data_IF_912801373986
#
_entry.id   IF_912801373986
#
_cell.length_a   1.000
_cell.length_b   1.000
_cell.length_c   1.000
_cell.angle_alpha   90.00
_cell.angle_beta   90.00
_cell.angle_gamma   90.00
#
_symmetry.space_group_name_H-M   'P 1'
#
loop_
_entity.id
_entity.type
_entity.pdbx_description
1 polymer ?
#
# COMPACT_ATOMS: atom_id res chain seq x y z
N UNK A 1 -8.43 -16.80 9.93
CA UNK A 1 -7.38 -16.55 8.89
C UNK A 1 -7.40 -14.86 8.17
N UNK A 2 -8.84 -15.39 7.28
CA UNK A 2 -8.88 -14.09 6.08
C UNK A 2 -9.00 -12.70 6.95
N UNK A 3 -8.88 -12.33 8.37
CA UNK A 3 -9.20 -11.37 9.08
C UNK A 3 -7.81 -10.22 8.65
N UNK A 4 -6.73 -11.08 8.90
CA UNK A 4 -5.66 -10.38 8.97
C UNK A 4 -5.31 -10.00 7.50
N UNK A 5 -5.56 -10.54 6.24
CA UNK A 5 -5.05 -10.40 4.90
C UNK A 5 -6.29 -8.88 4.06
N UNK A 6 -7.46 -8.93 5.08
CA UNK A 6 -8.10 -7.97 4.65
C UNK A 6 -8.36 -6.42 6.08
N UNK A 7 -6.93 -6.82 6.80
CA UNK A 7 -6.47 -6.00 7.87
C UNK A 7 -5.43 -4.95 7.00
N UNK A 8 -4.86 -5.52 5.98
CA UNK A 8 -3.88 -5.57 5.28
C UNK A 8 -4.02 -4.68 4.18
N UNK A 9 -4.99 -4.62 3.76
CA UNK A 9 -6.18 -4.72 2.20
C UNK A 9 -6.82 -3.71 2.36
N UNK A 10 -6.74 -3.21 3.74
CA UNK A 10 -7.90 -2.22 4.76
C UNK A 10 -8.11 -1.05 3.83
N UNK A 11 -9.13 -0.38 3.26
CA UNK A 11 -9.07 1.29 2.93
C UNK A 11 -7.89 2.04 4.24
N UNK A 12 -7.85 3.05 3.78
CA UNK A 12 -7.00 4.16 4.91
C UNK A 12 -8.48 4.39 5.78
N UNK A 13 -8.55 4.74 6.93
CA UNK A 13 -9.68 5.42 7.62
C UNK A 13 -9.36 6.31 8.14
N UNK A 14 -10.31 7.41 7.14
CA UNK A 14 -9.97 8.85 8.24
C UNK A 14 -11.35 9.58 8.72
N UNK A 15 -11.09 9.38 9.96
CA UNK A 15 -12.15 9.45 11.31
C UNK A 15 -11.92 10.98 11.21
N UNK A 16 -13.63 11.62 10.27
CA UNK A 16 -13.81 12.76 10.32
C UNK A 16 -14.81 13.40 11.12
N UNK A 17 -15.78 12.81 12.01
CA UNK A 17 -16.75 12.88 12.66
C UNK A 17 -16.43 12.35 14.19
N UNK A 18 -17.16 13.63 14.56
CA UNK A 18 -17.09 14.69 15.95
C UNK A 18 -17.60 13.56 16.76
N UNK A 19 -16.94 12.69 18.36
CA UNK A 19 -17.92 12.09 19.46
C UNK A 19 -18.89 13.19 20.43
N UNK A 20 -19.20 13.09 21.13
CA UNK A 20 -19.97 14.37 22.26
C UNK A 20 -19.16 14.63 23.22
N UNK A 21 -17.94 13.89 23.47
CA UNK A 21 -17.30 14.18 24.70
C UNK A 21 -15.90 14.82 23.54
N UNK A 22 -15.39 15.11 22.43
CA UNK A 22 -13.87 15.36 21.85
C UNK A 22 -14.13 15.60 20.85
N UNK A 23 -13.56 17.64 20.76
CA UNK A 23 -13.12 17.44 19.02
C UNK A 23 -12.44 16.81 18.22
N UNK A 24 -13.16 16.77 16.90
CA UNK A 24 -12.68 15.44 15.87
C UNK A 24 -11.30 15.64 15.69
N UNK A 25 -10.18 15.04 16.17
CA UNK A 25 -9.34 15.12 15.64
C UNK A 25 -9.05 14.16 14.41
N UNK A 26 -8.33 14.64 13.59
CA UNK A 26 -7.79 14.02 12.37
C UNK A 26 -7.13 12.68 13.27
N UNK A 27 -7.40 11.68 12.34
CA UNK A 27 -6.38 10.59 12.88
C UNK A 27 -5.10 10.71 13.02
N UNK A 28 -4.41 10.61 14.45
CA UNK A 28 -3.79 10.93 14.16
C UNK A 28 -2.81 9.78 13.89
N UNK A 29 -2.37 9.15 12.71
CA UNK A 29 -1.49 8.08 12.84
C UNK A 29 -0.14 7.69 13.28
N UNK A 30 0.08 7.09 13.64
CA UNK A 30 1.13 6.45 15.02
C UNK A 30 2.40 7.05 14.18
N UNK A 31 3.27 7.56 14.70
CA UNK A 31 4.62 8.00 13.89
C UNK A 31 5.06 7.25 12.84
N UNK A 32 5.07 6.01 13.32
CA UNK A 32 5.21 4.95 12.77
C UNK A 32 4.70 4.46 11.21
N UNK A 33 2.94 5.39 10.98
CA UNK A 33 2.71 4.99 9.80
C UNK A 33 2.90 6.16 8.99
N UNK A 34 3.12 7.24 9.62
CA UNK A 34 3.87 8.51 9.10
C UNK A 34 4.80 8.20 8.09
N UNK A 35 5.96 7.37 8.44
CA UNK A 35 7.41 7.18 8.12
C UNK A 35 6.84 5.95 7.14
N UNK A 36 6.01 4.62 7.72
CA UNK A 36 5.74 4.13 6.56
C UNK A 36 4.89 4.63 4.97
N UNK A 37 4.38 5.70 5.09
CA UNK A 37 3.63 6.53 4.21
C UNK A 37 4.56 7.60 3.25
N UNK A 38 5.53 7.93 4.27
CA UNK A 38 6.94 8.53 3.19
C UNK A 38 7.54 7.36 3.05
N UNK A 39 7.66 6.06 2.90
CA UNK A 39 8.80 5.29 2.56
C UNK A 39 8.14 4.70 1.17
N UNK A 40 6.67 4.68 0.89
CA UNK A 40 5.70 4.29 0.03
C UNK A 40 6.14 5.47 -1.01
N UNK A 41 5.60 6.44 -0.43
CA UNK A 41 5.44 7.29 -1.54
C UNK A 41 7.16 7.64 -2.32
N UNK A 42 8.25 8.03 -1.53
CA UNK A 42 9.44 7.92 -1.93
C UNK A 42 9.56 6.62 -2.74
N UNK A 43 9.43 5.78 -2.64
CA UNK A 43 9.18 4.39 -3.87
C UNK A 43 8.74 4.43 -4.84
N UNK A 44 7.33 4.78 -4.45
CA UNK A 44 6.39 5.06 -5.77
C UNK A 44 6.87 6.02 -6.71
N UNK A 45 7.46 7.28 -6.05
CA UNK A 45 7.70 8.54 -6.94
C UNK A 45 9.04 7.92 -8.00
N UNK A 46 9.82 7.10 -6.95
CA UNK A 46 10.99 6.80 -7.82
C UNK A 46 11.43 5.91 -8.88
N UNK A 47 9.78 4.75 -8.53
CA UNK A 47 9.41 3.87 -9.65
C UNK A 47 8.97 4.90 -11.09
N UNK A 48 8.01 5.74 -10.70
CA UNK A 48 7.68 6.63 -11.74
C UNK A 48 8.40 7.36 -12.68
N UNK A 49 9.10 7.63 -12.11
CA UNK A 49 10.59 8.64 -12.28
C UNK A 49 11.68 7.77 -13.18
N UNK A 50 11.71 6.74 -12.70
CA UNK A 50 12.36 5.60 -13.39
C UNK A 50 11.82 4.99 -14.65
N UNK A 51 10.61 5.00 -14.83
CA UNK A 51 9.71 4.85 -15.91
C UNK A 51 9.74 5.73 -17.29
N UNK A 52 9.38 6.84 -16.33
CA UNK A 52 9.26 8.02 -17.25
C UNK A 52 10.64 8.51 -17.87
N UNK A 53 11.95 8.08 -17.09
CA UNK A 53 13.24 8.44 -17.59
C UNK A 53 13.63 7.11 -18.56
N UNK A 54 13.35 6.26 -18.28
CA UNK A 54 13.58 5.07 -19.30
C UNK A 54 12.64 5.38 -20.40
N UNK A 55 11.68 5.90 -20.86
CA UNK A 55 11.12 6.28 -22.03
C UNK A 55 11.83 7.71 -22.37
N UNK A 56 12.03 8.34 -21.78
CA UNK A 56 12.61 10.08 -22.36
C UNK A 56 14.17 9.35 -22.53
N UNK A 57 14.67 9.20 -22.02
CA UNK A 57 16.08 8.44 -22.09
C UNK A 57 16.45 7.08 -23.47
N UNK A 58 15.04 6.71 -23.80
CA UNK A 58 15.42 4.87 -25.17
C UNK A 58 15.73 5.35 -25.49
N UNK A 59 16.30 6.44 -26.43
CA UNK A 59 17.62 6.42 -27.26
C UNK A 59 19.30 6.14 -26.47
N UNK A 60 19.10 7.21 -25.92
CA UNK A 60 20.65 6.87 -24.60
C UNK A 60 20.95 5.97 -23.91
N UNK A 61 20.00 5.48 -23.29
CA UNK A 61 20.16 4.08 -22.53
C UNK A 61 20.17 2.57 -23.56
N UNK A 62 18.75 2.85 -24.31
CA UNK A 62 19.52 1.63 -25.75
C UNK A 62 21.09 1.43 -26.15
N UNK A 63 21.30 2.88 -26.97
CA UNK A 63 22.87 2.69 -27.06
C UNK A 63 24.16 2.53 -26.27
N UNK A 64 23.49 2.95 -24.85
CA UNK A 64 24.36 2.20 -24.08
C UNK A 64 24.44 0.84 -23.30
N UNK A 65 22.75 0.17 -23.31
CA UNK A 65 22.97 -1.19 -22.91
C UNK A 65 23.23 -2.11 -23.80
N UNK A 66 23.08 -1.79 -25.78
CA UNK A 66 23.46 -2.22 -26.57
C UNK A 66 25.11 -2.18 -26.55
N UNK A 67 26.03 -1.37 -26.27
CA UNK A 67 27.37 -1.06 -26.12
C UNK A 67 27.72 -2.44 -25.21
N UNK A 68 27.21 -2.23 -23.76
CA UNK A 68 28.02 -2.69 -22.95
C UNK A 68 27.25 -4.42 -22.69
N UNK A 69 26.85 -4.85 -23.95
CA UNK A 69 26.13 -6.23 -23.89
C UNK A 69 25.46 -6.71 -22.46
N UNK A 70 24.66 -5.79 -21.70
CA UNK A 70 23.32 -6.23 -20.68
C UNK A 70 22.78 -7.83 -21.11
N UNK A 71 22.70 -7.80 -22.56
CA UNK A 71 21.86 -9.52 -23.00
C UNK A 71 22.92 -10.72 -22.56
N UNK A 72 23.97 -10.56 -21.81
CA UNK A 72 25.27 -10.92 -21.13
C UNK A 72 24.48 -11.66 -20.55
N UNK A 73 24.66 -12.75 -19.86
CA UNK A 73 23.92 -13.64 -18.46
C UNK A 73 24.47 -13.35 -17.35
N UNK A 74 25.97 -12.08 -16.88
CA UNK A 74 26.26 -11.06 -16.29
C UNK A 74 25.28 -9.90 -15.45
N UNK A 75 24.60 -9.47 -16.89
CA UNK A 75 23.79 -8.23 -17.15
C UNK A 75 22.47 -8.58 -16.83
N UNK A 76 22.08 -9.99 -17.09
CA UNK A 76 20.28 -10.37 -16.57
C UNK A 76 21.11 -10.67 -14.53
N UNK A 77 21.86 -11.15 -14.25
CA UNK A 77 22.27 -11.39 -13.05
C UNK A 77 21.79 -10.15 -11.68
N UNK A 78 22.63 -8.90 -12.49
CA UNK A 78 22.70 -7.73 -11.79
C UNK A 78 21.46 -7.17 -11.60
N UNK A 79 20.52 -7.40 -13.03
CA UNK A 79 19.02 -7.00 -13.27
C UNK A 79 18.18 -7.84 -11.86
N UNK A 80 18.64 -8.89 -12.17
CA UNK A 80 17.78 -9.79 -11.12
C UNK A 80 18.15 -9.16 -9.41
N UNK A 81 19.41 -8.82 -9.31
CA UNK A 81 19.71 -8.65 -7.46
C UNK A 81 19.03 -7.07 -7.24
N UNK A 82 19.12 -6.52 -8.44
CA UNK A 82 18.42 -4.97 -8.26
C UNK A 82 16.95 -4.75 -8.33
N UNK A 83 15.92 -5.86 -8.95
CA UNK A 83 14.60 -6.19 -8.90
C UNK A 83 14.76 -6.83 -7.95
N UNK A 84 15.10 -7.80 -7.27
CA UNK A 84 15.22 -8.47 -5.80
C UNK A 84 14.85 -7.51 -4.36
N UNK A 85 15.78 -6.34 -4.70
CA UNK A 85 16.27 -5.79 -3.95
C UNK A 85 14.86 -5.07 -3.09
N UNK A 86 14.46 -4.25 -4.45
CA UNK A 86 13.50 -3.63 -4.74
C UNK A 86 12.18 -3.80 -3.97
N UNK A 87 12.25 -5.46 -4.54
CA UNK A 87 10.94 -6.64 -4.58
C UNK A 87 11.31 -6.79 -2.79
N UNK A 88 12.28 -6.80 -2.59
CA UNK A 88 12.30 -7.06 -0.72
C UNK A 88 12.12 -5.53 0.02
N UNK A 89 12.49 -4.52 -0.36
CA UNK A 89 12.08 -3.35 0.26
C UNK A 89 10.17 -2.93 0.02
N UNK A 90 9.62 -3.39 -1.14
CA UNK A 90 8.41 -2.97 -1.16
C UNK A 90 7.51 -3.93 -0.37
N UNK A 91 8.34 -5.11 0.12
CA UNK A 91 7.78 -6.16 0.71
C UNK A 91 7.09 -5.70 2.35
N UNK A 92 8.96 -5.43 2.74
CA UNK A 92 9.31 -4.79 3.88
C UNK A 92 8.43 -3.76 4.63
N UNK A 93 8.56 -2.94 3.35
CA UNK A 93 6.85 -1.49 3.73
C UNK A 93 5.56 -2.15 3.76
N UNK A 94 4.99 -2.65 3.12
CA UNK A 94 4.07 -3.43 3.11
C UNK A 94 3.71 -3.94 4.84
N UNK A 95 4.60 -4.87 5.04
CA UNK A 95 4.46 -5.54 6.44
C UNK A 95 4.50 -4.35 7.82
N UNK A 96 5.41 -3.27 7.29
CA UNK A 96 5.50 -2.17 8.22
C UNK A 96 3.87 -1.69 8.03
N UNK A 97 3.53 -1.08 7.02
CA UNK A 97 2.41 -1.01 7.10
C UNK A 97 1.00 -1.48 8.01
N UNK A 98 0.88 -3.26 7.47
CA UNK A 98 0.49 -4.09 8.04
C UNK A 98 0.37 -4.50 9.74
N UNK A 99 1.54 -3.97 9.96
CA UNK A 99 2.06 -3.72 11.18
C UNK A 99 1.23 -3.00 12.09
N UNK A 100 1.80 -1.54 11.11
CA UNK A 100 0.75 -0.46 12.00
C UNK A 100 -0.40 -0.17 12.18
N UNK A 101 -1.19 -1.08 11.15
CA UNK A 101 -2.42 -1.50 10.92
C UNK A 101 -3.32 -1.97 12.30
N UNK A 102 -2.41 -3.14 12.39
CA UNK A 102 -2.93 -3.87 14.17
C UNK A 102 -2.70 -3.36 14.90
N UNK A 103 -1.63 -2.87 15.51
CA UNK A 103 -1.06 -1.84 16.45
C UNK A 103 -2.18 -0.97 16.81
N UNK A 104 -2.99 -0.31 16.12
CA UNK A 104 -4.17 0.67 16.13
C UNK A 104 -5.51 0.07 16.74
N UNK A 105 -5.87 -0.42 18.06
CA UNK A 105 -7.17 -0.64 18.81
C UNK A 105 -7.99 0.28 18.21
N UNK A 106 -8.36 1.46 17.64
CA UNK A 106 -9.48 2.57 17.06
C UNK A 106 -9.42 1.80 15.52
N UNK A 107 -8.53 1.05 15.10
CA UNK A 107 -8.84 0.11 13.75
C UNK A 107 -9.62 -0.62 13.73
N UNK A 108 -9.21 -1.33 14.77
CA UNK A 108 -10.17 -3.05 14.98
C UNK A 108 -11.64 -2.64 15.26
N UNK A 109 -11.95 -1.75 15.92
CA UNK A 109 -13.26 -1.22 16.25
C UNK A 109 -14.14 -0.60 15.68
N UNK A 110 -13.51 -0.03 14.50
CA UNK A 110 -14.09 0.76 13.28
C UNK A 110 -14.36 -0.71 12.33
N UNK A 111 -13.18 -1.52 12.05
CA UNK A 111 -13.35 -2.79 11.04
C UNK A 111 -15.15 -3.88 11.53
N UNK A 112 -14.56 -3.81 13.05
CA UNK A 112 -16.01 -4.68 13.61
C UNK A 112 -17.34 -3.53 13.31
N UNK A 113 -17.30 -2.78 13.64
CA UNK A 113 -18.50 -1.64 13.20
C UNK A 113 -19.03 -1.29 11.57
N UNK A 114 -17.89 -1.64 11.01
CA UNK A 114 -18.27 -1.77 9.47
C UNK A 114 -18.79 -3.02 8.65
N UNK A 115 -18.07 -4.23 9.34
CA UNK A 115 -18.56 -5.71 9.32
C UNK A 115 -20.11 -5.66 9.61
N UNK A 116 -20.56 -5.22 10.88
CA UNK A 116 -21.77 -5.34 11.05
C UNK A 116 -22.16 -4.48 10.63
N UNK A 117 -22.00 -3.73 9.73
CA UNK A 117 -23.30 -2.36 9.15
C UNK A 117 -23.29 -2.93 7.37
N UNK A 118 -22.21 -3.74 7.05
CA UNK A 118 -22.08 -4.43 5.49
C UNK A 118 -22.98 -5.80 5.90
N UNK A 119 -22.52 -6.52 6.84
CA UNK A 119 -23.95 -7.74 7.35
C UNK A 119 -25.60 -7.37 7.11
N UNK A 120 -25.78 -6.16 7.97
CA UNK A 120 -27.42 -5.48 7.89
C UNK A 120 -27.68 -4.91 6.83
N UNK A 121 -26.56 -3.86 5.95
CA UNK A 121 -27.09 -3.83 4.59
C UNK A 121 -27.13 -4.84 3.74
N UNK A 122 -26.71 -5.68 3.71
CA UNK A 122 -26.84 -6.97 2.83
C UNK A 122 -28.13 -7.99 3.11
N UNK A 123 -28.07 -8.07 4.93
CA UNK A 123 -29.73 -8.85 4.86
C UNK A 123 -30.80 -7.58 4.16
N UNK A 124 -30.80 -6.41 4.26
CA UNK A 124 -32.05 -5.55 4.00
C UNK A 124 -32.19 -5.45 2.46
N UNK A 125 -30.81 -5.47 1.63
CA UNK A 125 -30.70 -5.93 -0.11
C UNK A 125 -31.95 -7.02 -0.27
N UNK A 126 -31.41 -8.57 0.34
CA UNK A 126 -32.06 -9.55 0.63
C UNK A 126 -33.87 -9.33 0.64
N UNK A 127 -33.96 -8.97 1.59
CA UNK A 127 -35.35 -8.20 1.72
C UNK A 127 -36.13 -7.56 1.08
N UNK A 128 -35.94 -6.80 0.25
CA UNK A 128 -36.59 -5.53 -0.67
C UNK A 128 -36.58 -6.21 -1.93
N UNK A 129 -35.45 -7.36 -2.02
CA UNK A 129 -35.33 -8.80 -3.31
C UNK A 129 -36.40 -9.62 -3.54
N UNK A 130 -37.63 -9.60 -2.36
CA UNK A 130 -38.39 -10.68 -1.95
C UNK A 130 -39.86 -10.02 -2.09
N UNK A 131 -40.02 -8.66 -2.88
CA UNK A 131 -41.33 -8.40 -3.38
C UNK A 131 -41.45 -8.52 -4.59
#
# INVERSE_FOLDING_TARGET
MLTFIRCFIGPRVFRFYKNDHGQGKDYSGNLLEHYSDGIVKTVFFSLSLAWSLGIYASPVVTSIMYRRGYFTAEGMFTLYKFSSTVGILLFLTFFIRGVGRIMNSDYLTFIVALDAYKQQKTRLKNSNGSI
#
